data_IF_241624467534
#
_entry.id   IF_241624467534
#
_cell.length_a   1.000
_cell.length_b   1.000
_cell.length_c   1.000
_cell.angle_alpha   90.00
_cell.angle_beta   90.00
_cell.angle_gamma   90.00
#
_symmetry.space_group_name_H-M   'P 1'
#
loop_
_entity.id
_entity.type
_entity.pdbx_description
1 polymer ?
#
# COMPACT_ATOMS: atom_id res chain seq x y z
N UNK A 1 28.39 42.32 -2.90
CA UNK A 1 29.09 40.91 -3.57
C UNK A 1 27.59 40.71 -3.23
N UNK A 2 26.19 40.77 -3.80
CA UNK A 2 24.85 40.06 -3.32
C UNK A 2 24.24 38.49 -3.16
N UNK A 3 24.10 38.72 -2.19
CA UNK A 3 23.24 36.76 -2.13
C UNK A 3 22.13 36.89 -2.37
N UNK A 4 21.54 36.34 -3.45
CA UNK A 4 20.33 35.99 -3.66
C UNK A 4 19.95 35.07 -2.98
N UNK A 5 19.08 35.43 -2.27
CA UNK A 5 18.35 34.54 -1.69
C UNK A 5 17.41 33.85 -2.27
N UNK A 6 17.26 32.55 -2.71
CA UNK A 6 16.64 31.80 -3.18
C UNK A 6 15.44 31.49 -2.44
N UNK A 7 14.34 32.33 -2.44
CA UNK A 7 13.17 31.72 -1.79
C UNK A 7 12.18 31.64 -2.76
N UNK A 8 11.77 30.41 -3.33
CA UNK A 8 10.38 30.02 -4.02
C UNK A 8 10.74 28.00 -4.15
N UNK A 9 10.05 26.95 -3.55
CA UNK A 9 8.33 27.51 -3.43
C UNK A 9 7.92 26.11 -2.61
N UNK A 10 6.95 26.38 -1.80
CA UNK A 10 5.91 25.29 -0.59
C UNK A 10 6.03 23.85 -1.28
N UNK A 11 6.03 23.32 -0.08
CA UNK A 11 5.71 22.03 -0.62
C UNK A 11 4.15 21.61 -0.82
N UNK A 12 4.12 21.04 -2.22
CA UNK A 12 3.30 21.22 -2.60
C UNK A 12 2.22 20.10 -2.12
N UNK A 13 1.40 20.37 -1.42
CA UNK A 13 0.17 19.77 -0.70
C UNK A 13 -0.36 19.05 -2.40
N UNK A 14 0.31 17.94 -2.42
CA UNK A 14 -0.58 17.21 -3.65
C UNK A 14 -1.67 16.69 -2.80
N UNK A 15 -2.76 16.98 -3.53
CA UNK A 15 -4.08 16.16 -2.77
C UNK A 15 -3.89 14.85 -3.12
N UNK A 16 -4.13 13.80 -1.87
CA UNK A 16 -3.92 12.91 -2.01
C UNK A 16 -4.31 12.62 -3.08
N UNK A 17 -3.56 11.55 -3.79
CA UNK A 17 -4.31 11.13 -5.06
C UNK A 17 -5.19 9.85 -4.61
N UNK A 18 -6.16 10.00 -5.01
CA UNK A 18 -7.17 8.86 -4.96
C UNK A 18 -6.44 7.61 -5.29
N UNK A 19 -7.16 6.22 -4.71
CA UNK A 19 -7.05 4.49 -5.13
C UNK A 19 -7.19 4.76 -6.63
N UNK A 20 -8.57 5.72 -7.15
CA UNK A 20 -8.69 5.39 -8.50
C UNK A 20 -8.02 6.21 -9.34
N UNK A 21 -7.55 7.03 -8.85
CA UNK A 21 -6.10 7.87 -10.05
C UNK A 21 -5.04 6.83 -10.02
N UNK A 22 -4.87 6.19 -8.82
CA UNK A 22 -3.36 5.34 -9.34
C UNK A 22 -3.59 4.43 -9.71
N UNK A 23 -4.84 3.44 -10.02
CA UNK A 23 -5.08 2.66 -10.80
C UNK A 23 -4.93 3.25 -12.25
N UNK A 24 -5.95 4.22 -12.69
CA UNK A 24 -5.80 4.87 -14.09
C UNK A 24 -3.98 4.50 -14.34
N UNK A 25 -3.05 5.15 -13.48
CA UNK A 25 -2.26 5.45 -13.43
C UNK A 25 -1.21 3.97 -14.22
N UNK A 26 -1.53 3.02 -13.88
CA UNK A 26 -0.84 2.15 -13.73
C UNK A 26 -1.36 1.18 -14.94
N UNK A 27 -2.26 1.13 -15.00
CA UNK A 27 -3.13 0.51 -16.83
C UNK A 27 -2.33 1.52 -17.47
N UNK A 28 -3.01 3.09 -17.71
CA UNK A 28 -1.99 3.95 -18.27
C UNK A 28 -0.08 3.50 -19.11
N UNK A 29 0.47 3.23 -17.62
CA UNK A 29 2.03 3.26 -17.58
C UNK A 29 2.18 1.29 -18.76
N UNK A 30 1.19 0.47 -18.36
CA UNK A 30 1.39 -0.63 -18.57
C UNK A 30 1.14 -0.55 -20.07
N UNK A 31 -0.30 -0.50 -20.61
CA UNK A 31 -0.66 -0.08 -21.93
C UNK A 31 0.39 0.67 -23.05
N UNK A 32 0.73 1.85 -22.60
CA UNK A 32 1.78 2.23 -23.15
C UNK A 32 3.15 1.43 -23.40
N UNK A 33 3.61 0.67 -22.60
CA UNK A 33 4.42 -0.01 -22.41
C UNK A 33 4.50 -1.22 -23.35
N UNK A 34 3.35 -1.72 -23.35
CA UNK A 34 2.89 -2.89 -24.34
C UNK A 34 3.16 -2.19 -25.66
N UNK A 35 2.16 -0.98 -25.88
CA UNK A 35 2.42 -0.10 -27.41
C UNK A 35 3.92 0.05 -27.39
N UNK A 36 4.36 0.66 -26.91
CA UNK A 36 6.29 1.38 -27.12
C UNK A 36 6.83 -0.27 -27.71
N UNK A 37 6.18 -1.25 -27.19
CA UNK A 37 7.65 -2.88 -27.84
C UNK A 37 6.85 -2.98 -28.97
N UNK A 38 5.14 -2.80 -29.36
CA UNK A 38 4.73 -3.60 -30.06
C UNK A 38 5.25 -2.11 -31.79
N UNK A 39 5.08 -1.34 -31.54
CA UNK A 39 5.62 -0.31 -32.17
C UNK A 39 6.83 -0.44 -32.54
N UNK A 40 7.72 -0.56 -31.47
CA UNK A 40 9.17 -0.71 -31.60
C UNK A 40 9.57 -2.22 -32.85
N UNK A 41 8.79 -3.01 -32.36
CA UNK A 41 8.77 -4.00 -33.18
C UNK A 41 8.48 -3.76 -34.85
N UNK A 42 7.44 -2.83 -35.04
CA UNK A 42 7.11 -2.25 -36.59
C UNK A 42 7.98 -1.53 -37.34
N UNK A 43 8.77 -0.85 -36.44
CA UNK A 43 9.52 -0.48 -37.26
C UNK A 43 11.07 -0.75 -37.48
N UNK A 44 11.24 -2.00 -36.78
CA UNK A 44 12.56 -2.87 -37.51
C UNK A 44 13.75 -2.48 -36.64
N UNK A 45 13.49 -1.66 -35.32
CA UNK A 45 14.26 -1.72 -34.74
C UNK A 45 14.19 -1.92 -33.04
N UNK A 46 14.63 -3.12 -32.69
CA UNK A 46 14.61 -3.61 -31.50
C UNK A 46 15.07 -3.16 -30.52
N UNK A 47 16.17 -2.12 -30.43
CA UNK A 47 16.66 -0.51 -29.60
C UNK A 47 14.86 -0.32 -29.33
N UNK A 48 14.34 0.33 -29.47
CA UNK A 48 12.83 0.73 -29.01
C UNK A 48 12.22 -0.33 -28.07
N UNK A 49 12.06 -1.45 -28.77
CA UNK A 49 11.11 -2.55 -28.11
C UNK A 49 12.39 -2.87 -26.51
N UNK A 50 13.46 -2.89 -26.36
CA UNK A 50 14.05 -2.70 -25.48
C UNK A 50 14.21 -1.52 -24.31
N UNK A 51 14.36 -0.25 -24.89
CA UNK A 51 13.65 0.76 -24.17
C UNK A 51 12.56 0.70 -23.58
N UNK A 52 11.79 0.44 -24.31
CA UNK A 52 10.28 0.70 -23.41
C UNK A 52 9.95 -0.63 -22.66
N UNK A 53 10.14 -1.89 -23.07
CA UNK A 53 10.71 -2.66 -21.99
C UNK A 53 11.05 -2.29 -20.82
N UNK A 54 12.56 -1.80 -21.18
CA UNK A 54 13.24 -1.23 -19.64
C UNK A 54 12.43 0.15 -18.71
N UNK A 55 11.85 0.75 -19.17
CA UNK A 55 11.25 1.94 -18.95
C UNK A 55 10.24 1.25 -17.97
N UNK A 56 9.59 0.43 -18.80
CA UNK A 56 8.21 -0.77 -18.20
C UNK A 56 8.50 -1.47 -16.96
N UNK A 57 9.62 -2.12 -17.01
CA UNK A 57 10.52 -2.85 -15.80
C UNK A 57 10.62 -1.85 -14.69
N UNK A 58 11.34 -0.74 -14.62
CA UNK A 58 11.68 0.14 -13.79
C UNK A 58 10.37 0.92 -12.84
N UNK A 59 9.52 1.12 -13.82
CA UNK A 59 7.88 1.83 -13.88
C UNK A 59 6.98 0.39 -12.63
N UNK A 60 6.93 -0.29 -13.35
CA UNK A 60 6.92 -1.72 -12.38
C UNK A 60 7.47 -1.72 -10.78
N UNK A 61 8.30 -1.91 -11.13
CA UNK A 61 9.48 -1.84 -9.65
C UNK A 61 9.30 -1.00 -8.69
N UNK A 62 9.38 0.64 -9.08
CA UNK A 62 8.23 1.59 -8.39
C UNK A 62 7.15 1.53 -7.78
N UNK A 63 6.58 0.80 -8.55
CA UNK A 63 5.20 0.44 -7.84
C UNK A 63 5.04 -0.41 -7.05
N UNK A 64 5.49 -1.48 -6.92
CA UNK A 64 5.91 -2.67 -5.58
C UNK A 64 6.37 -1.88 -4.78
N UNK A 65 7.65 -0.89 -5.03
CA UNK A 65 8.17 -0.16 -3.73
C UNK A 65 6.90 0.76 -3.10
N UNK A 66 6.07 0.84 -3.66
CA UNK A 66 4.51 1.92 -3.37
C UNK A 66 3.78 1.32 -2.69
N UNK A 67 3.59 0.29 -3.35
CA UNK A 67 2.40 -0.95 -2.61
C UNK A 67 3.50 -1.53 -1.56
N UNK A 68 4.44 -1.68 -1.47
CA UNK A 68 5.11 -1.79 -0.06
C UNK A 68 4.85 -0.93 0.89
N UNK A 69 5.38 0.00 0.60
CA UNK A 69 5.12 1.44 1.83
C UNK A 69 3.55 2.04 2.08
N UNK A 70 2.86 1.36 1.43
CA UNK A 70 1.27 1.84 1.28
C UNK A 70 0.22 1.38 2.33
N UNK A 71 -0.43 1.93 3.26
CA UNK A 71 -1.22 0.80 4.20
C UNK A 71 -1.94 0.15 3.64
N UNK A 72 -2.35 -1.08 4.07
CA UNK A 72 -2.76 -2.02 3.60
C UNK A 72 -4.68 -1.29 3.58
N UNK A 73 -4.84 -1.93 2.16
CA UNK A 73 -6.27 -1.31 1.54
C UNK A 73 -5.71 -0.07 1.24
N UNK A 74 -5.16 0.33 0.96
CA UNK A 74 -4.69 1.70 0.20
C UNK A 74 -5.05 1.96 -1.28
N UNK A 75 -4.87 0.48 -1.99
CA UNK A 75 -4.79 -0.04 -3.53
C UNK A 75 -5.94 -0.69 -3.88
N UNK A 76 -7.00 -0.90 -2.59
CA UNK A 76 -7.75 -1.78 -2.94
C UNK A 76 -8.83 -1.34 -3.71
N UNK A 77 -9.68 -2.47 -4.40
CA UNK A 77 -11.12 -1.80 -5.33
C UNK A 77 -11.88 -1.62 -4.40
N UNK A 78 -12.75 -0.13 -5.12
CA UNK A 78 -13.98 0.37 -4.26
C UNK A 78 -14.72 -0.95 -3.78
N UNK A 79 -15.15 -1.80 -2.34
CA UNK A 79 -16.09 -2.81 -2.25
C UNK A 79 -15.22 -4.31 -2.12
N UNK A 80 -13.93 -4.41 -2.09
CA UNK A 80 -13.47 -5.22 -2.42
C UNK A 80 -12.81 -5.64 -0.63
N UNK A 81 -13.42 -6.71 0.42
CA UNK A 81 -12.85 -7.01 1.65
C UNK A 81 -11.00 -7.03 1.73
N UNK A 82 -10.83 -5.44 1.91
CA UNK A 82 -9.54 -5.73 2.44
C UNK A 82 -9.57 -6.23 4.09
N UNK A 83 -8.56 -7.70 3.65
CA UNK A 83 -8.13 -7.98 5.14
C UNK A 83 -7.68 -7.59 5.90
N UNK A 84 -8.27 -7.53 7.53
CA UNK A 84 -7.54 -6.53 8.35
C UNK A 84 -6.05 -6.93 8.56
N UNK A 85 -4.89 -5.91 8.42
CA UNK A 85 -3.95 -6.30 9.21
C UNK A 85 -3.57 -6.25 10.31
N UNK A 86 -3.55 -7.42 10.59
CA UNK A 86 -3.58 -7.19 12.92
C UNK A 86 -2.10 -6.54 13.07
N UNK A 87 -1.89 -5.93 13.77
CA UNK A 87 -0.80 -5.02 13.96
C UNK A 87 -0.17 -5.97 15.21
N UNK A 88 0.52 -6.93 14.86
CA UNK A 88 1.54 -7.76 15.13
C UNK A 88 2.13 -7.11 17.16
N UNK A 89 2.34 -6.37 16.78
CA UNK A 89 2.45 -5.32 18.34
C UNK A 89 1.60 -5.11 19.26
N UNK A 90 0.59 -4.98 18.75
CA UNK A 90 -1.27 -4.80 19.06
C UNK A 90 -1.48 -6.04 19.88
N UNK A 91 -1.33 -7.04 19.24
CA UNK A 91 -1.68 -8.25 19.50
C UNK A 91 -0.99 -8.76 20.50
N UNK A 92 0.77 -8.74 20.70
CA UNK A 92 1.18 -9.19 21.41
C UNK A 92 1.06 -8.67 22.61
N UNK A 93 1.09 -7.11 22.88
CA UNK A 93 -0.14 -6.23 23.85
C UNK A 93 -0.91 -6.91 24.61
N UNK A 94 -1.88 -7.22 23.65
CA UNK A 94 -3.11 -7.39 24.07
C UNK A 94 -3.06 -9.08 25.23
N UNK A 95 -2.09 -10.03 24.05
CA UNK A 95 -1.53 -11.18 24.90
C UNK A 95 -1.18 -11.20 26.19
N UNK A 96 -0.14 -10.31 26.37
CA UNK A 96 0.82 -9.89 27.58
C UNK A 96 0.02 -9.79 29.02
N UNK A 97 -1.29 -8.57 28.38
CA UNK A 97 -2.05 -8.17 29.67
C UNK A 97 -3.11 -9.63 29.86
N UNK A 98 -3.33 -10.55 28.64
CA UNK A 98 -4.69 -11.27 28.83
C UNK A 98 -3.67 -12.33 30.14
N UNK A 99 -2.34 -12.45 30.01
CA UNK A 99 -1.38 -13.41 30.68
C UNK A 99 -1.26 -12.94 31.76
N UNK A 100 -1.06 -11.92 32.11
CA UNK A 100 -1.24 -11.13 33.62
C UNK A 100 -2.42 -11.15 34.20
N UNK A 101 -3.70 -11.03 33.36
CA UNK A 101 -5.25 -11.18 34.35
C UNK A 101 -5.23 -12.23 34.58
N UNK A 102 -4.76 -13.50 34.34
CA UNK A 102 -5.02 -15.40 34.09
C UNK A 102 -3.91 -15.63 35.81
N UNK A 103 -2.65 -14.84 35.36
CA UNK A 103 -1.66 -15.37 36.60
C UNK A 103 -2.52 -14.06 37.84
N UNK A 104 -2.88 -13.03 37.73
CA UNK A 104 -3.52 -12.54 39.03
C UNK A 104 -4.71 -13.36 39.62
N UNK A 105 -5.40 -14.48 38.38
CA UNK A 105 -6.47 -15.40 39.02
C UNK A 105 -7.19 -15.07 38.32
N UNK A 106 -7.50 -14.89 37.20
CA UNK A 106 -8.91 -14.93 36.43
C UNK A 106 -9.08 -16.34 35.54
N UNK A 107 -10.12 -16.30 35.81
CA UNK A 107 -11.03 -17.53 35.12
C UNK A 107 -10.46 -17.61 33.50
N UNK A 108 -9.13 -18.13 32.71
CA UNK A 108 -8.78 -18.11 31.46
C UNK A 108 -9.75 -18.21 30.64
N UNK A 109 -10.69 -19.30 30.50
CA UNK A 109 -11.81 -19.67 29.71
C UNK A 109 -12.92 -18.90 29.43
N UNK A 110 -13.09 -17.67 30.91
CA UNK A 110 -13.96 -16.98 30.58
C UNK A 110 -13.24 -15.00 29.85
N UNK A 111 -11.84 -15.56 29.91
CA UNK A 111 -11.09 -14.41 29.61
C UNK A 111 -11.39 -14.38 27.71
N UNK A 112 -11.04 -15.66 27.49
CA UNK A 112 -10.75 -15.52 25.88
C UNK A 112 -12.14 -15.79 25.65
N UNK A 113 -13.48 -15.90 26.03
CA UNK A 113 -14.48 -15.83 25.82
C UNK A 113 -15.18 -14.41 25.79
N UNK A 114 -15.16 -13.87 26.82
CA UNK A 114 -14.91 -12.19 26.71
C UNK A 114 -14.18 -11.48 25.99
N UNK A 115 -12.87 -11.87 25.53
CA UNK A 115 -12.22 -10.92 24.27
C UNK A 115 -13.06 -11.55 23.28
N UNK A 116 -13.01 -12.52 22.81
CA UNK A 116 -13.79 -13.29 21.64
C UNK A 116 -14.85 -12.58 21.46
N UNK A 117 -15.82 -11.99 22.06
CA UNK A 117 -17.15 -11.39 22.43
C UNK A 117 -16.98 -10.05 21.51
N UNK A 118 -15.51 -9.52 22.21
CA UNK A 118 -15.17 -7.91 22.07
C UNK A 118 -14.59 -8.19 20.92
N UNK A 119 -14.15 -8.94 19.85
CA UNK A 119 -13.63 -9.13 18.95
C UNK A 119 -14.77 -9.38 17.87
N UNK A 120 -15.69 -10.20 18.11
CA UNK A 120 -16.96 -10.27 17.61
C UNK A 120 -18.05 -8.92 17.13
N UNK A 121 -18.31 -8.16 18.27
CA UNK A 121 -18.42 -6.64 18.49
C UNK A 121 -17.85 -5.97 17.33
N UNK A 122 -16.60 -5.69 17.77
CA UNK A 122 -15.34 -4.71 16.72
C UNK A 122 -15.51 -5.68 14.80
N UNK A 123 -16.01 -6.13 14.84
CA UNK A 123 -16.24 -6.90 13.35
C UNK A 123 -17.24 -6.45 12.81
N UNK A 124 -18.29 -6.24 13.63
CA UNK A 124 -19.49 -5.56 13.47
C UNK A 124 -19.94 -4.43 13.07
N UNK A 125 -18.78 -3.47 13.63
CA UNK A 125 -18.91 -2.09 13.71
C UNK A 125 -17.99 -1.84 12.08
#
# INVERSE_FOLDING_TARGET
>A
MSIELVTSDTPQSGSPIGPRAIRRIVIVVFVFGIGGMIAGSVLDNNGFAITFGLITAIAALALVLVTQVSPPGSLAKPGEPVAPVVDERLAADLEARIETLVAEGANETDVRKLVGRAIELGRQQ
#
